data_IF_192993735470
#
_entry.id   IF_192993735470
#
_cell.length_a   1.000
_cell.length_b   1.000
_cell.length_c   1.000
_cell.angle_alpha   90.00
_cell.angle_beta   90.00
_cell.angle_gamma   90.00
#
_symmetry.space_group_name_H-M   'P 1'
#
loop_
_entity.id
_entity.type
_entity.pdbx_description
1 polymer ?
#
# COMPACT_ATOMS: atom_id res chain seq x y z
N UNK A 1 0.89 -16.34 10.54
CA UNK A 1 2.05 -15.79 10.33
C UNK A 1 2.02 -14.30 11.02
N UNK A 2 3.46 -14.10 11.73
CA UNK A 2 2.94 -12.19 11.90
C UNK A 2 4.30 -11.95 11.34
N UNK A 3 4.02 -10.65 11.64
CA UNK A 3 5.08 -9.07 10.43
C UNK A 3 5.34 -8.56 11.61
N UNK A 4 6.38 -7.94 12.23
CA UNK A 4 6.55 -6.57 12.92
C UNK A 4 6.69 -5.25 12.25
N UNK A 5 5.90 -4.27 12.58
CA UNK A 5 6.21 -3.09 11.73
C UNK A 5 6.13 -1.67 13.18
N UNK A 6 6.24 -0.79 12.73
CA UNK A 6 5.59 0.82 12.92
C UNK A 6 4.70 1.61 12.44
N UNK A 7 4.10 2.35 13.31
CA UNK A 7 3.49 3.88 12.28
C UNK A 7 4.00 5.20 13.21
N UNK A 8 3.96 6.00 11.79
CA UNK A 8 5.18 7.15 11.67
C UNK A 8 4.27 7.92 11.59
N UNK A 9 4.72 9.30 11.86
CA UNK A 9 4.11 10.65 11.03
C UNK A 9 5.67 11.49 11.09
N UNK A 10 4.58 12.72 10.96
CA UNK A 10 5.70 14.03 10.82
C UNK A 10 6.32 14.23 12.15
N UNK A 11 6.07 13.23 13.06
CA UNK A 11 6.90 13.79 14.43
C UNK A 11 8.58 12.58 14.23
N UNK A 12 8.45 12.23 13.35
CA UNK A 12 9.85 10.89 12.85
C UNK A 12 9.87 11.71 11.57
N UNK A 13 10.10 12.71 10.99
CA UNK A 13 10.32 13.60 10.36
C UNK A 13 11.98 13.52 10.47
N UNK A 14 12.92 12.96 9.28
CA UNK A 14 14.60 12.83 9.15
C UNK A 14 14.27 11.16 9.47
N UNK A 15 13.92 10.22 9.99
CA UNK A 15 14.02 8.91 9.77
C UNK A 15 14.17 8.68 8.52
N UNK A 16 15.20 7.76 8.35
CA UNK A 16 15.95 6.96 6.79
C UNK A 16 15.39 5.45 7.11
N UNK A 17 14.21 5.20 6.48
CA UNK A 17 13.42 4.01 5.99
C UNK A 17 14.62 3.21 5.80
N UNK A 18 15.64 3.14 4.95
CA UNK A 18 16.58 1.86 4.90
C UNK A 18 17.58 1.69 6.11
N UNK A 19 17.64 2.69 7.26
CA UNK A 19 18.20 2.36 7.80
C UNK A 19 17.71 1.34 9.00
N UNK A 20 16.08 1.50 9.01
CA UNK A 20 15.31 0.92 9.83
C UNK A 20 15.87 -0.88 10.02
N UNK A 21 16.01 -1.33 11.01
CA UNK A 21 16.06 -3.01 11.25
C UNK A 21 15.18 -3.81 10.32
N UNK A 22 16.07 -4.91 9.28
CA UNK A 22 14.75 -5.63 8.43
C UNK A 22 13.66 -6.30 9.37
N UNK A 23 13.96 -6.33 10.52
CA UNK A 23 12.47 -7.07 11.25
C UNK A 23 11.07 -6.37 10.84
N UNK A 24 11.52 -4.88 10.31
CA UNK A 24 10.08 -4.01 10.43
C UNK A 24 9.65 -4.19 8.86
N UNK A 25 8.53 -5.08 8.89
CA UNK A 25 8.10 -5.55 7.64
C UNK A 25 7.51 -4.62 6.93
N UNK A 26 6.35 -4.17 7.98
CA UNK A 26 5.47 -2.67 7.03
C UNK A 26 5.62 -1.29 7.92
N UNK A 27 5.15 -0.63 7.17
CA UNK A 27 5.75 1.26 8.39
C UNK A 27 3.80 1.66 8.08
N UNK A 28 3.10 1.94 8.83
CA UNK A 28 1.73 3.04 8.49
C UNK A 28 2.45 4.52 8.84
N UNK A 29 1.59 4.88 7.50
CA UNK A 29 2.22 6.59 7.55
C UNK A 29 0.86 7.85 7.70
N UNK A 30 0.89 8.50 8.70
CA UNK A 30 0.02 9.61 8.99
C UNK A 30 0.23 9.79 7.67
N UNK A 31 -1.03 10.01 6.89
CA UNK A 31 -1.19 10.96 5.82
C UNK A 31 -2.01 12.24 6.12
N UNK A 32 -3.15 12.06 6.27
CA UNK A 32 -4.07 12.85 6.63
C UNK A 32 -4.74 13.65 8.40
N UNK A 33 -5.09 14.71 8.40
CA UNK A 33 -5.70 15.15 9.40
C UNK A 33 -6.69 15.84 9.48
N UNK A 34 -8.38 15.63 9.75
CA UNK A 34 -9.47 16.57 9.33
C UNK A 34 -9.46 16.51 8.19
N UNK A 35 -10.54 17.69 7.56
CA UNK A 35 -10.64 18.27 6.51
C UNK A 35 -9.59 19.11 5.67
N UNK A 36 -8.20 19.19 6.03
CA UNK A 36 -7.11 19.89 5.61
C UNK A 36 -5.81 19.95 5.87
N UNK A 37 -5.45 19.17 6.85
CA UNK A 37 -3.74 19.26 7.06
C UNK A 37 -3.55 17.69 6.32
N UNK A 38 -2.36 18.03 5.59
CA UNK A 38 -2.03 16.38 4.78
C UNK A 38 -0.35 16.99 5.69
N UNK A 39 0.16 15.25 6.42
CA UNK A 39 1.48 15.60 6.83
C UNK A 39 2.35 15.72 5.60
N UNK A 40 3.31 17.03 6.13
CA UNK A 40 4.54 16.98 5.09
C UNK A 40 5.67 16.22 4.75
N UNK A 41 5.60 15.04 5.45
CA UNK A 41 6.24 13.64 5.16
C UNK A 41 5.47 12.47 4.77
N UNK A 42 4.36 12.63 4.70
CA UNK A 42 3.97 11.76 3.99
C UNK A 42 3.90 11.12 2.93
N UNK A 43 4.27 11.83 1.63
CA UNK A 43 4.76 11.52 0.33
C UNK A 43 6.35 10.73 0.91
N UNK A 44 7.18 11.33 1.62
CA UNK A 44 8.83 10.91 1.56
C UNK A 44 8.69 9.97 2.52
N UNK A 45 7.96 9.50 3.06
CA UNK A 45 7.74 8.45 4.27
C UNK A 45 7.20 7.18 3.27
N UNK A 46 6.30 7.41 3.14
CA UNK A 46 5.48 6.76 2.07
C UNK A 46 5.98 5.64 0.80
N UNK A 47 6.67 6.79 -0.11
CA UNK A 47 7.42 6.37 -1.37
C UNK A 47 8.53 4.97 -0.86
N UNK A 48 9.61 5.72 -0.04
CA UNK A 48 10.53 5.16 1.08
C UNK A 48 10.31 4.03 1.60
N UNK A 49 9.03 3.84 2.05
CA UNK A 49 8.62 2.70 2.86
C UNK A 49 8.55 1.69 1.55
N UNK A 50 7.51 2.06 0.38
CA UNK A 50 7.65 1.27 -0.98
C UNK A 50 8.99 0.75 -1.65
N UNK A 51 10.04 1.71 -1.60
CA UNK A 51 11.26 1.48 -2.50
C UNK A 51 11.99 0.85 -1.80
N UNK A 52 12.14 0.77 -0.36
CA UNK A 52 12.91 -0.13 0.54
C UNK A 52 12.22 -1.94 0.76
N UNK A 53 10.73 -1.86 0.18
CA UNK A 53 9.89 -3.81 -0.09
C UNK A 53 9.65 -3.60 0.94
N UNK A 54 8.76 -2.53 1.84
CA UNK A 54 8.11 -2.91 2.98
C UNK A 54 6.94 -2.46 2.85
N UNK A 55 5.86 -2.90 3.29
CA UNK A 55 4.18 -2.90 3.27
C UNK A 55 4.26 -1.51 3.53
N UNK A 56 3.40 -1.03 2.61
CA UNK A 56 2.72 0.25 3.35
C UNK A 56 1.86 0.27 3.38
N UNK A 57 1.29 1.16 5.26
CA UNK A 57 -0.28 1.58 5.17
C UNK A 57 -0.28 3.10 5.78
N UNK A 58 -1.25 3.58 5.57
CA UNK A 58 -1.10 5.09 5.54
C UNK A 58 -3.03 5.14 6.25
N UNK A 59 -2.74 6.02 7.20
CA UNK A 59 -3.97 6.51 8.12
C UNK A 59 -4.60 7.84 7.96
N UNK A 60 -5.46 8.07 8.56
CA UNK A 60 -6.22 9.07 8.57
C UNK A 60 -6.77 9.32 10.08
N UNK A 61 -6.33 10.67 10.88
CA UNK A 61 -6.55 11.15 11.98
C UNK A 61 -8.00 11.96 12.38
N UNK A 62 -8.99 11.42 12.66
CA UNK A 62 -10.11 12.04 12.57
C UNK A 62 -10.29 13.31 13.53
N UNK A 63 -10.35 14.15 13.05
CA UNK A 63 -10.38 15.38 14.15
C UNK A 63 -12.14 16.30 14.54
N UNK A 64 -12.72 15.63 13.65
CA UNK A 64 -14.31 15.87 13.54
C UNK A 64 -14.84 17.43 12.79
N UNK A 65 -13.54 17.51 11.87
CA UNK A 65 -14.26 18.19 10.33
C UNK A 65 -15.69 18.51 9.28
N UNK A 66 -16.18 16.85 9.61
CA UNK A 66 -16.81 16.24 9.08
C UNK A 66 -16.71 15.58 8.17
N UNK A 67 -17.86 14.44 8.30
CA UNK A 67 -17.69 12.97 7.97
C UNK A 67 -16.87 12.91 6.11
N UNK A 68 -17.68 13.84 5.55
CA UNK A 68 -17.89 14.00 4.02
C UNK A 68 -16.49 14.59 3.44
N UNK A 69 -16.08 15.76 4.20
CA UNK A 69 -15.01 16.30 4.19
C UNK A 69 -13.34 15.93 4.56
N UNK A 70 -13.68 15.08 5.52
CA UNK A 70 -12.46 14.19 5.90
C UNK A 70 -12.44 13.31 4.87
N UNK A 71 -13.40 12.49 4.79
CA UNK A 71 -13.03 10.94 3.75
C UNK A 71 -12.43 11.67 2.14
N UNK A 72 -13.06 13.03 1.76
CA UNK A 72 -12.83 13.49 0.45
C UNK A 72 -11.00 13.93 0.27
N UNK A 73 -11.06 14.16 1.61
CA UNK A 73 -9.52 15.17 1.94
C UNK A 73 -8.52 13.61 1.97
N UNK A 74 -8.97 12.76 2.83
CA UNK A 74 -8.00 11.58 2.95
C UNK A 74 -8.29 10.53 1.30
N UNK A 75 -8.91 10.72 0.46
CA UNK A 75 -9.16 10.02 -0.51
C UNK A 75 -7.93 10.67 -1.43
N UNK A 76 -8.40 11.77 -1.56
CA UNK A 76 -7.19 12.79 -2.18
C UNK A 76 -6.07 12.96 -2.01
N UNK A 77 -5.30 12.61 -1.02
CA UNK A 77 -4.30 12.67 -0.37
C UNK A 77 -3.51 10.54 -0.40
N UNK A 78 -4.29 10.21 -0.47
CA UNK A 78 -3.72 8.93 -0.84
C UNK A 78 -4.05 7.88 -2.04
N UNK A 79 -4.90 8.98 -3.14
CA UNK A 79 -5.13 8.53 -4.69
C UNK A 79 -3.76 7.64 -5.02
N UNK A 80 -2.36 8.26 -5.41
CA UNK A 80 -1.18 7.42 -5.31
C UNK A 80 -1.16 6.75 -5.08
N UNK A 81 -1.60 5.98 -3.83
CA UNK A 81 -1.15 4.60 -3.27
C UNK A 81 -2.23 3.62 -3.60
N UNK A 82 -3.43 3.91 -3.55
CA UNK A 82 -4.81 3.27 -3.93
C UNK A 82 -4.29 1.80 -4.74
N UNK A 83 -4.42 0.69 -3.91
CA UNK A 83 -3.87 -0.74 -4.51
C UNK A 83 -2.43 -0.91 -3.95
N UNK A 84 -2.05 -0.02 -3.17
CA UNK A 84 -0.51 -0.62 -2.83
C UNK A 84 -0.61 -0.11 -1.51
N UNK A 85 -0.68 0.53 -0.58
CA UNK A 85 -1.15 0.85 0.48
C UNK A 85 -2.97 0.04 1.63
N UNK A 86 -2.30 -0.19 2.94
CA UNK A 86 -3.85 -0.43 3.47
C UNK A 86 -4.01 0.84 3.96
N UNK A 87 -5.14 1.08 3.92
CA UNK A 87 -5.55 2.33 5.02
C UNK A 87 -6.58 2.23 5.89
N UNK A 88 -6.36 3.07 6.66
CA UNK A 88 -6.38 2.99 8.12
C UNK A 88 -7.52 4.56 8.47
N UNK A 89 -8.32 3.63 9.74
CA UNK A 89 -8.74 5.71 10.38
C UNK A 89 -8.34 5.27 11.94
N UNK A 90 -7.78 6.52 11.93
CA UNK A 90 -7.45 6.72 13.71
C UNK A 90 -8.17 7.34 13.99
N UNK A 91 -8.94 6.54 15.69
CA UNK A 91 -10.38 7.15 15.99
C UNK A 91 -9.55 7.05 17.11
N UNK A 92 -9.20 8.45 17.89
CA UNK A 92 -8.66 8.41 19.28
C UNK A 92 -9.03 9.93 19.88
N UNK A 93 -8.82 10.05 21.22
CA UNK A 93 -9.07 11.23 21.78
C UNK A 93 -7.52 12.61 21.53
N UNK A 94 -7.82 13.74 22.18
CA UNK A 94 -7.05 14.52 21.76
C UNK A 94 -7.70 15.96 20.89
N UNK A 95 -7.07 15.67 19.41
CA UNK A 95 -7.26 16.50 18.30
C UNK A 95 -8.88 15.82 17.98
N UNK A 96 -9.56 15.25 18.52
CA UNK A 96 -10.91 14.72 17.80
C UNK A 96 -11.82 15.33 18.66
N UNK A 97 -12.41 16.07 17.76
CA UNK A 97 -14.00 16.84 18.96
C UNK A 97 -15.00 15.84 18.85
N UNK A 98 -15.33 14.56 18.18
CA UNK A 98 -16.33 14.23 18.01
C UNK A 98 -15.58 12.81 18.50
N UNK A 99 -14.61 12.37 19.63
CA UNK A 99 -14.36 11.20 20.13
C UNK A 99 -15.47 10.89 20.85
N UNK A 100 -16.17 9.74 21.35
CA UNK A 100 -16.78 9.24 21.77
C UNK A 100 -18.33 9.08 20.86
N UNK A 101 -18.82 9.95 19.68
CA UNK A 101 -19.59 9.30 18.67
C UNK A 101 -19.20 9.04 18.17
N UNK A 102 -20.28 7.16 18.06
CA UNK A 102 -19.92 5.85 17.15
C UNK A 102 -20.54 6.21 15.84
N UNK A 103 -21.62 7.32 15.73
CA UNK A 103 -22.47 7.86 14.75
C UNK A 103 -21.63 8.17 13.83
N UNK A 104 -21.07 9.38 14.20
CA UNK A 104 -19.79 9.91 13.60
C UNK A 104 -18.49 8.99 12.88
N UNK A 105 -18.08 8.59 13.84
CA UNK A 105 -16.90 7.31 13.32
C UNK A 105 -17.80 6.83 12.38
N UNK A 106 -18.81 6.23 12.36
CA UNK A 106 -19.59 4.94 11.29
C UNK A 106 -20.01 5.98 10.06
N UNK A 107 -20.00 7.33 10.21
CA UNK A 107 -20.05 8.26 8.94
C UNK A 107 -18.99 8.24 8.40
N UNK A 108 -17.63 8.51 9.08
CA UNK A 108 -16.52 8.38 8.31
C UNK A 108 -15.77 7.48 7.85
N UNK A 109 -16.42 6.06 8.89
CA UNK A 109 -15.46 5.12 7.79
C UNK A 109 -16.50 4.84 6.70
N UNK A 110 -17.77 5.01 6.90
CA UNK A 110 -18.03 5.01 5.33
C UNK A 110 -17.60 5.99 3.94
N UNK A 111 -17.99 6.62 4.09
CA UNK A 111 -17.61 8.14 3.67
C UNK A 111 -16.09 7.74 2.82
N UNK A 112 -15.25 7.15 4.00
CA UNK A 112 -14.13 7.02 3.26
C UNK A 112 -13.96 5.88 2.27
N UNK A 113 -14.67 4.78 2.52
CA UNK A 113 -15.18 2.97 1.72
C UNK A 113 -15.46 4.06 0.36
N UNK A 114 -16.26 5.03 0.36
CA UNK A 114 -16.99 4.91 -0.58
C UNK A 114 -16.40 6.04 -2.01
N UNK A 115 -15.11 7.07 -0.61
CA UNK A 115 -14.32 7.61 -2.08
C UNK A 115 -13.48 6.77 -2.27
N UNK A 116 -12.95 6.07 -1.69
CA UNK A 116 -11.88 5.28 -2.11
C UNK A 116 -11.54 3.86 -2.73
N UNK A 117 -12.65 3.19 -2.65
CA UNK A 117 -12.92 1.74 -3.02
C UNK A 117 -12.44 0.49 -1.65
N UNK A 118 -11.94 1.13 -1.00
CA UNK A 118 -11.04 0.21 -0.34
C UNK A 118 -11.77 0.27 1.18
N UNK A 119 -11.57 -0.61 1.74
CA UNK A 119 -12.54 -0.85 3.20
C UNK A 119 -10.86 -0.69 4.31
N UNK A 120 -10.97 0.39 5.11
CA UNK A 120 -10.35 0.67 5.77
C UNK A 120 -9.49 -0.21 7.13
N UNK A 121 -8.88 -0.50 7.65
CA UNK A 121 -8.14 -0.63 9.49
C UNK A 121 -9.01 0.23 10.07
N UNK A 122 -9.30 -0.28 11.25
CA UNK A 122 -10.01 1.31 12.41
C UNK A 122 -9.57 0.75 13.32
N UNK A 123 -8.51 1.91 13.78
CA UNK A 123 -7.59 2.10 14.97
C UNK A 123 -8.14 2.63 16.19
N UNK A 124 -8.26 2.29 17.30
CA UNK A 124 -8.49 2.90 18.63
C UNK A 124 -7.88 1.91 19.66
N UNK A 125 -8.12 2.48 20.88
CA UNK A 125 -6.97 1.97 21.69
C UNK A 125 -7.73 1.09 22.76
N UNK A 126 -7.75 0.39 23.41
CA UNK A 126 -8.29 -1.12 23.66
C UNK A 126 -9.41 -0.38 24.70
N UNK A 127 -9.28 -0.03 25.29
CA UNK A 127 -10.54 0.93 26.27
C UNK A 127 -11.56 1.62 25.61
N UNK A 128 -11.47 1.86 24.40
CA UNK A 128 -12.51 2.51 23.35
C UNK A 128 -13.09 1.12 22.27
N UNK A 129 -12.41 0.04 22.28
CA UNK A 129 -12.70 -1.32 21.48
C UNK A 129 -14.40 -1.52 21.83
N UNK A 130 -14.43 -2.03 23.12
CA UNK A 130 -16.02 -1.69 23.40
C UNK A 130 -16.97 -0.98 22.64
N UNK A 131 -16.87 0.14 22.39
CA UNK A 131 -17.48 0.89 21.61
C UNK A 131 -17.28 0.97 20.20
N UNK A 132 -16.37 0.80 19.48
CA UNK A 132 -15.32 0.72 18.43
C UNK A 132 -16.13 -0.64 17.54
N UNK A 133 -16.10 -1.76 18.05
CA UNK A 133 -16.13 -2.94 17.52
C UNK A 133 -17.26 -3.24 16.90
N UNK A 134 -18.65 -2.37 17.31
CA UNK A 134 -19.73 -2.93 16.78
C UNK A 134 -19.78 -2.20 15.12
N UNK A 135 -19.14 -0.65 15.41
CA UNK A 135 -19.09 0.05 13.85
C UNK A 135 -18.03 -0.75 13.13
N UNK A 136 -16.60 -1.39 13.35
CA UNK A 136 -16.14 -2.13 12.64
C UNK A 136 -16.79 -3.40 11.84
N UNK A 137 -17.50 -4.16 12.55
CA UNK A 137 -18.00 -5.16 12.89
C UNK A 137 -19.61 -4.82 11.45
N UNK A 138 -20.07 -4.11 11.82
CA UNK A 138 -21.26 -3.54 10.42
C UNK A 138 -20.82 -3.12 9.26
N UNK A 139 -19.55 -2.39 9.34
CA UNK A 139 -18.45 -2.07 7.97
C UNK A 139 -17.92 -2.97 7.51
N UNK A 140 -17.50 -4.02 8.19
CA UNK A 140 -16.63 -5.74 7.70
C UNK A 140 -15.04 -4.82 7.66
N UNK A 141 -14.77 -4.31 8.62
CA UNK A 141 -13.58 -3.04 8.82
C UNK A 141 -12.76 -4.38 10.15
N UNK A 142 -11.51 -4.60 9.51
CA UNK A 142 -10.55 -4.77 10.25
C UNK A 142 -9.86 -4.28 11.47
N UNK A 143 -9.65 -4.88 13.04
CA UNK A 143 -9.20 -3.36 13.84
C UNK A 143 -7.82 -3.61 13.76
N UNK A 144 -7.37 -2.17 13.94
CA UNK A 144 -5.74 -1.72 14.59
C UNK A 144 -6.03 -1.69 15.88
N UNK A 145 -5.23 -1.92 16.93
CA UNK A 145 -5.83 -1.59 18.38
C UNK A 145 -4.57 -1.67 19.49
N UNK A 146 -4.47 -0.49 20.15
CA UNK A 146 -3.53 -0.01 21.11
C UNK A 146 -3.66 -0.46 22.04
N UNK A 147 -2.57 -0.93 23.24
CA UNK A 147 -2.39 -1.77 24.17
C UNK A 147 -0.98 -1.97 24.67
N UNK A 148 -0.52 -1.00 25.86
CA UNK A 148 0.84 -1.07 26.17
C UNK A 148 0.48 -1.52 27.42
N UNK A 149 1.71 -2.36 27.58
CA UNK A 149 2.46 -2.79 28.92
C UNK A 149 2.55 -1.97 30.15
N UNK A 150 3.15 -1.08 29.72
CA UNK A 150 3.22 0.49 30.27
C UNK A 150 3.95 1.08 29.17
N UNK A 151 4.53 2.19 29.31
CA UNK A 151 5.26 3.53 28.73
C UNK A 151 7.01 3.11 28.64
N UNK A 152 7.52 1.87 29.49
CA UNK A 152 9.28 1.93 29.57
C UNK A 152 9.72 1.48 27.98
N UNK A 153 11.01 2.31 27.87
CA UNK A 153 11.74 1.65 26.32
C UNK A 153 11.44 0.15 25.92
N UNK A 154 11.50 -0.14 24.73
CA UNK A 154 11.34 -1.73 24.35
C UNK A 154 11.69 -1.76 23.24
N UNK A 155 12.15 -3.04 22.58
CA UNK A 155 12.09 -3.06 21.22
C UNK A 155 10.95 -4.30 20.70
N UNK A 156 11.03 -4.97 19.59
CA UNK A 156 10.20 -6.06 18.78
C UNK A 156 9.95 -6.84 20.22
N UNK A 157 8.92 -7.76 20.05
CA UNK A 157 8.04 -8.87 20.75
C UNK A 157 7.25 -9.39 19.93
N UNK A 158 7.84 -11.01 20.09
CA UNK A 158 6.68 -11.81 19.33
C UNK A 158 5.70 -12.32 20.13
N UNK A 159 5.80 -11.78 21.19
CA UNK A 159 4.42 -11.89 22.00
C UNK A 159 4.07 -10.87 22.98
N UNK A 160 3.42 -9.64 22.54
CA UNK A 160 3.15 -8.70 23.08
C UNK A 160 2.40 -9.02 24.34
N UNK A 161 2.51 -7.87 25.44
CA UNK A 161 1.70 -8.36 26.65
C UNK A 161 0.19 -8.33 26.05
N UNK A 162 -0.73 -9.32 27.01
CA UNK A 162 -1.88 -9.47 27.43
C UNK A 162 -2.96 -9.85 25.60
N UNK A 163 -1.83 -10.26 24.46
CA UNK A 163 -2.24 -11.23 23.65
C UNK A 163 -3.02 -11.94 23.51
N UNK A 164 -3.88 -12.77 22.95
CA UNK A 164 -5.37 -13.13 23.04
C UNK A 164 -6.35 -12.61 24.34
N UNK A 165 -6.18 -11.31 24.56
CA UNK A 165 -7.41 -10.97 25.11
C UNK A 165 -8.81 -10.37 24.32
N UNK A 166 -8.18 -9.91 23.09
CA UNK A 166 -9.47 -9.77 22.10
C UNK A 166 -8.52 -9.90 20.71
N UNK A 167 -9.31 -9.79 19.63
CA UNK A 167 -9.18 -10.17 18.49
C UNK A 167 -8.80 -8.68 17.81
N UNK A 168 -7.73 -8.50 16.82
CA UNK A 168 -7.64 -7.55 16.33
C UNK A 168 -6.64 -8.02 15.08
N UNK A 169 -6.20 -7.46 14.07
CA UNK A 169 -5.52 -7.09 12.95
C UNK A 169 -4.20 -7.34 13.07
N UNK A 170 -3.83 -5.36 13.32
CA UNK A 170 -2.81 -5.38 13.46
C UNK A 170 -2.50 -4.72 15.66
N UNK A 171 -1.37 -5.01 16.10
CA UNK A 171 -1.63 -4.57 17.41
C UNK A 171 -0.61 -3.25 17.28
N UNK A 172 -0.91 -2.77 18.03
CA UNK A 172 0.30 -1.28 18.52
C UNK A 172 0.73 -1.45 19.80
N UNK A 173 1.46 -1.93 20.25
CA UNK A 173 2.06 -2.45 21.52
C UNK A 173 3.03 -1.98 22.11
N UNK A 174 3.54 -0.86 21.69
CA UNK A 174 4.72 0.13 22.00
C UNK A 174 3.99 1.45 21.82
N UNK A 175 4.88 2.66 22.68
CA UNK A 175 4.86 4.18 22.17
C UNK A 175 6.50 4.70 22.54
N UNK A 176 7.17 3.54 22.61
CA UNK A 176 8.29 4.10 23.65
C UNK A 176 9.23 3.14 22.64
N UNK A 177 9.07 2.60 21.55
CA UNK A 177 9.90 1.57 20.87
C UNK A 177 11.31 2.15 20.35
N UNK A 178 12.18 1.50 20.25
CA UNK A 178 14.09 1.20 20.27
C UNK A 178 14.66 0.35 19.46
N UNK A 179 14.50 0.69 18.14
CA UNK A 179 14.88 -0.09 16.99
C UNK A 179 16.27 0.46 16.37
N UNK A 180 16.79 -0.70 16.19
CA UNK A 180 17.91 -0.31 15.12
C UNK A 180 17.63 0.46 13.88
N UNK A 181 18.38 1.71 13.92
CA UNK A 181 17.90 2.47 12.50
C UNK A 181 17.84 3.75 12.68
N UNK A 182 16.88 4.00 14.40
CA UNK A 182 16.63 5.26 14.52
C UNK A 182 16.58 5.15 15.90
N UNK A 183 17.15 6.75 16.52
CA UNK A 183 17.47 6.80 18.11
C UNK A 183 15.89 6.98 18.69
N UNK A 184 15.34 7.85 18.02
CA UNK A 184 14.02 8.26 18.90
C UNK A 184 12.75 6.98 19.42
N UNK A 185 11.59 7.60 19.90
CA UNK A 185 11.14 6.71 19.82
C UNK A 185 10.20 6.26 18.39
N UNK A 186 9.59 5.02 18.70
CA UNK A 186 8.58 4.63 17.99
C UNK A 186 7.45 4.30 18.60
N UNK A 187 6.40 4.42 17.66
CA UNK A 187 5.29 3.44 17.98
C UNK A 187 5.84 1.83 17.21
N UNK A 188 5.48 0.29 18.11
CA UNK A 188 5.83 -0.59 17.62
C UNK A 188 4.12 -1.38 17.55
N UNK A 189 4.43 -2.26 16.65
CA UNK A 189 3.35 -3.20 15.75
C UNK A 189 3.59 -4.29 15.25
N UNK A 190 2.58 -5.03 15.42
CA UNK A 190 2.14 -6.38 15.30
C UNK A 190 1.32 -6.58 14.32
N UNK A 191 1.29 -7.09 12.93
CA UNK A 191 0.39 -7.72 12.55
C UNK A 191 0.08 -9.08 12.20
N UNK A 192 -0.78 -9.44 12.68
CA UNK A 192 -1.42 -10.68 12.69
C UNK A 192 -1.67 -11.37 11.56
N UNK A 193 -0.92 -11.24 10.18
CA UNK A 193 -1.31 -11.57 9.23
C UNK A 193 -0.26 -11.48 8.24
N UNK A 194 0.06 -12.23 6.95
CA UNK A 194 1.29 -12.44 6.44
C UNK A 194 0.93 -11.44 5.58
N UNK A 195 2.00 -11.16 4.24
CA UNK A 195 2.17 -10.17 3.03
C UNK A 195 1.09 -10.40 2.24
N UNK A 196 0.99 -11.79 1.55
CA UNK A 196 -0.40 -11.34 0.90
C UNK A 196 -1.69 -11.20 0.99
N UNK A 197 -2.10 -11.63 2.32
CA UNK A 197 -2.87 -10.87 3.18
C UNK A 197 -2.84 -9.25 3.34
N UNK A 198 -1.97 -8.72 3.35
CA UNK A 198 -1.75 -7.07 3.33
C UNK A 198 -1.59 -6.86 2.55
N UNK A 199 -1.65 -7.29 0.96
CA UNK A 199 -2.08 -6.89 0.22
C UNK A 199 -3.16 -6.70 -0.69
N UNK A 200 -3.64 -8.12 -0.27
CA UNK A 200 -5.15 -8.21 -0.28
C UNK A 200 -6.37 -7.09 0.43
N UNK A 201 -5.44 -6.60 1.56
CA UNK A 201 -6.32 -5.77 1.95
C UNK A 201 -6.10 -3.83 1.80
N UNK A 202 -4.71 -4.45 1.10
CA UNK A 202 -4.41 -2.99 0.13
C UNK A 202 -5.21 -2.82 -1.24
N UNK A 203 -5.84 -3.62 -1.39
CA UNK A 203 -6.66 -4.09 -2.35
C UNK A 203 -5.71 -4.08 -3.69
N UNK A 204 -4.99 -5.09 -3.86
CA UNK A 204 -4.08 -5.41 -4.89
C UNK A 204 -4.57 -6.81 -5.28
N UNK A 205 -5.18 -6.49 -6.15
CA UNK A 205 -5.67 -8.36 -6.93
C UNK A 205 -4.73 -8.79 -7.83
N UNK A 206 -3.65 -9.45 -6.85
CA UNK A 206 -2.77 -10.31 -7.65
C UNK A 206 -2.98 -11.60 -6.31
N UNK A 207 -3.38 -13.31 -6.88
CA UNK A 207 -3.55 -14.05 -5.94
C UNK A 207 -1.78 -14.10 -5.56
N UNK A 208 -1.54 -14.50 -4.73
CA UNK A 208 -0.21 -14.94 -4.15
C UNK A 208 -0.02 -15.94 -4.62
N UNK A 209 1.21 -15.80 -5.64
CA UNK A 209 2.28 -16.55 -6.02
C UNK A 209 3.85 -16.51 -5.66
N UNK A 210 4.15 -17.62 -4.41
CA UNK A 210 5.31 -17.34 -4.15
C UNK A 210 6.48 -17.51 -5.24
N UNK A 211 6.98 -16.63 -5.94
CA UNK A 211 8.26 -16.67 -5.66
C UNK A 211 9.27 -15.86 -6.46
N UNK A 212 10.01 -15.98 -5.27
CA UNK A 212 11.71 -15.51 -5.63
C UNK A 212 12.19 -14.59 -6.95
N UNK A 213 12.61 -13.23 -6.13
CA UNK A 213 13.46 -12.43 -6.61
C UNK A 213 13.76 -12.04 -8.16
N UNK A 214 13.15 -10.88 -8.93
CA UNK A 214 13.74 -10.55 -10.07
C UNK A 214 13.81 -8.89 -9.76
N UNK A 215 14.86 -8.32 -9.87
CA UNK A 215 15.43 -7.11 -10.18
C UNK A 215 14.16 -5.80 -10.85
N UNK A 216 14.27 -4.87 -10.72
CA UNK A 216 13.56 -3.97 -11.78
C UNK A 216 14.16 -3.31 -12.69
N UNK A 217 14.64 -4.24 -14.23
CA UNK A 217 14.71 -3.90 -15.22
C UNK A 217 13.27 -3.12 -15.92
N UNK A 218 13.42 -2.20 -16.51
CA UNK A 218 11.99 -1.52 -17.18
C UNK A 218 11.94 -2.25 -18.51
N UNK A 219 11.70 -3.30 -18.46
CA UNK A 219 11.63 -4.26 -19.43
C UNK A 219 10.60 -3.89 -21.02
N UNK A 220 11.32 -3.51 -21.72
CA UNK A 220 10.04 -2.91 -22.86
C UNK A 220 9.68 -3.32 -23.29
N UNK A 221 8.57 -4.08 -23.33
CA UNK A 221 7.32 -4.63 -23.86
C UNK A 221 6.31 -3.79 -25.01
N UNK A 222 6.61 -4.51 -26.35
CA UNK A 222 5.76 -3.66 -27.10
C UNK A 222 5.43 -4.73 -28.82
N UNK A 223 4.77 -4.21 -29.10
CA UNK A 223 3.57 -5.10 -30.29
C UNK A 223 3.95 -4.39 -31.47
N UNK A 224 4.98 -4.59 -31.95
CA UNK A 224 5.88 -4.43 -33.68
C UNK A 224 5.37 -4.76 -34.58
N UNK A 225 4.99 -3.78 -35.52
CA UNK A 225 5.07 -4.47 -37.08
C UNK A 225 6.51 -4.01 -37.68
N UNK A 226 7.06 -5.14 -38.05
CA UNK A 226 8.68 -4.93 -39.17
C UNK A 226 7.92 -4.48 -40.61
N UNK A 227 8.70 -3.59 -40.89
CA UNK A 227 8.67 -3.31 -42.42
C UNK A 227 7.51 -3.41 -42.97
N UNK A 228 6.59 -2.79 -42.74
CA UNK A 228 5.26 -3.18 -43.09
C UNK A 228 4.78 -4.53 -43.18
N UNK A 229 5.11 -5.23 -42.57
CA UNK A 229 4.88 -7.14 -42.64
C UNK A 229 3.37 -6.82 -42.39
N UNK A 230 2.31 -7.43 -42.83
CA UNK A 230 0.96 -8.02 -42.43
C UNK A 230 1.13 -8.32 -41.02
N UNK A 231 2.33 -9.10 -40.55
CA UNK A 231 2.12 -10.05 -39.02
C UNK A 231 2.78 -8.90 -38.20
N UNK A 232 2.62 -9.14 -37.22
CA UNK A 232 2.68 -8.66 -35.97
C UNK A 232 4.12 -9.30 -34.82
N UNK A 233 4.61 -8.82 -34.45
CA UNK A 233 5.60 -9.79 -33.26
C UNK A 233 5.65 -8.95 -31.79
N UNK A 234 5.73 -9.95 -31.19
CA UNK A 234 5.20 -9.00 -29.65
C UNK A 234 7.06 -9.02 -28.96
N UNK A 235 7.29 -7.95 -28.33
CA UNK A 235 8.92 -8.00 -28.15
C UNK A 235 8.47 -8.43 -27.07
N UNK A 236 9.35 -9.26 -25.82
CA UNK A 236 9.08 -9.42 -24.50
C UNK A 236 10.11 -8.77 -23.70
N UNK A 237 11.00 -7.96 -24.73
CA UNK A 237 12.24 -7.25 -23.80
C UNK A 237 13.86 -7.81 -24.69
N UNK A 238 13.53 -8.77 -24.97
CA UNK A 238 14.47 -9.63 -25.05
C UNK A 238 14.52 -10.92 -26.63
N UNK A 239 13.37 -10.49 -27.06
CA UNK A 239 12.91 -11.96 -28.04
C UNK A 239 11.89 -11.41 -28.66
N UNK A 240 11.68 -11.41 -30.43
CA UNK A 240 10.53 -11.57 -30.91
C UNK A 240 9.57 -12.82 -31.03
N UNK A 241 8.57 -12.35 -30.72
CA UNK A 241 7.29 -13.67 -30.72
C UNK A 241 6.31 -13.33 -32.31
N UNK A 242 6.33 -13.72 -33.51
CA UNK A 242 5.65 -13.96 -34.27
C UNK A 242 3.62 -14.20 -33.82
N UNK A 243 2.95 -13.32 -33.86
CA UNK A 243 1.81 -13.75 -33.33
C UNK A 243 1.56 -13.48 -35.02
N UNK A 244 0.62 -14.83 -34.60
CA UNK A 244 -0.13 -15.68 -36.11
C UNK A 244 -1.33 -15.61 -35.95
N UNK A 245 -2.18 -15.14 -34.46
CA UNK A 245 -3.80 -14.61 -34.50
C UNK A 245 -4.14 -13.42 -34.14
N UNK A 246 -4.79 -12.78 -34.60
CA UNK A 246 -5.03 -11.17 -33.95
C UNK A 246 -5.97 -11.27 -32.64
N UNK A 247 -6.30 -12.32 -32.39
CA UNK A 247 -6.82 -12.67 -30.48
C UNK A 247 -5.51 -12.66 -29.54
N UNK A 248 -4.20 -12.86 -30.06
CA UNK A 248 -3.13 -12.62 -29.40
C UNK A 248 -2.71 -11.30 -29.06
N UNK A 249 -3.07 -10.33 -29.64
CA UNK A 249 -2.80 -9.05 -29.54
C UNK A 249 -3.84 -8.29 -28.53
N UNK A 250 -5.23 -8.98 -28.96
CA UNK A 250 -6.05 -8.73 -27.67
C UNK A 250 -6.01 -9.23 -25.78
N UNK A 251 -5.50 -10.45 -26.38
CA UNK A 251 -4.77 -11.13 -25.21
C UNK A 251 -3.16 -10.33 -24.33
N UNK A 252 -2.45 -10.22 -24.65
CA UNK A 252 -1.51 -9.67 -24.32
C UNK A 252 -1.47 -8.35 -23.70
N UNK A 253 -2.58 -7.36 -24.47
CA UNK A 253 -2.78 -6.05 -24.25
C UNK A 253 -3.72 -6.24 -22.89
N UNK A 254 -4.45 -7.00 -23.28
CA UNK A 254 -5.43 -7.25 -21.92
C UNK A 254 -4.61 -7.58 -20.62
N UNK A 255 -3.81 -8.86 -20.33
CA UNK A 255 -2.89 -8.53 -19.35
C UNK A 255 -1.75 -7.66 -18.73
N UNK A 256 -1.27 -7.22 -20.01
CA UNK A 256 -0.38 -5.94 -20.27
C UNK A 256 -1.12 -4.65 -19.40
N UNK A 257 -2.65 -4.60 -19.71
CA UNK A 257 -2.96 -3.63 -18.85
C UNK A 257 -3.47 -3.83 -17.47
N UNK A 258 -3.79 -5.12 -17.11
CA UNK A 258 -4.23 -5.31 -15.94
C UNK A 258 -3.20 -5.23 -14.71
N UNK A 259 -1.66 -5.78 -15.95
CA UNK A 259 -0.52 -5.75 -14.66
C UNK A 259 -0.11 -4.00 -14.93
N UNK A 260 0.12 -3.07 -15.85
CA UNK A 260 0.26 -1.98 -15.69
C UNK A 260 -0.20 -0.56 -15.78
N UNK A 261 -1.72 -1.10 -16.13
CA UNK A 261 -2.29 0.49 -15.76
C UNK A 261 -2.56 0.83 -17.32
N UNK A 262 -1.59 0.42 -18.31
CA UNK A 262 -1.75 1.19 -19.60
C UNK A 262 -2.26 -0.03 -20.49
N UNK A 263 -2.32 0.60 -22.18
CA UNK A 263 -2.52 -0.55 -23.12
C UNK A 263 -0.36 -0.70 -23.46
N UNK A 264 -0.55 -2.21 -24.30
CA UNK A 264 0.84 -2.08 -24.58
C UNK A 264 0.91 -1.13 -25.98
N UNK A 265 2.18 -0.06 -25.88
CA UNK A 265 3.06 0.18 -26.74
C UNK A 265 2.96 -0.55 -28.16
N UNK A 266 2.11 -0.11 -29.45
CA UNK A 266 2.04 -0.28 -30.74
C UNK A 266 2.73 0.57 -31.36
N UNK A 267 3.79 -0.42 -31.96
CA UNK A 267 5.31 0.69 -32.60
C UNK A 267 5.18 0.11 -34.34
N UNK A 268 5.20 0.80 -34.73
CA UNK A 268 5.71 0.64 -36.73
C UNK A 268 7.07 0.89 -36.49
N UNK A 269 7.77 0.10 -37.15
CA UNK A 269 9.44 0.00 -37.15
C UNK A 269 10.02 -0.27 -38.47
N UNK A 270 9.89 0.93 -39.13
CA UNK A 270 10.63 0.62 -40.43
C UNK A 270 9.78 0.47 -41.90
N UNK A 271 9.91 0.44 -42.96
CA UNK A 271 9.42 0.15 -44.21
C UNK A 271 10.16 -0.75 -45.31
N UNK A 272 9.58 -0.99 -46.19
CA UNK A 272 10.59 -1.89 -47.21
C UNK A 272 11.80 -0.93 -48.19
N UNK A 273 11.25 0.15 -48.31
CA UNK A 273 12.56 1.07 -48.38
C UNK A 273 13.83 1.56 -47.37
N UNK A 274 12.50 1.75 -45.61
CA UNK A 274 14.07 1.51 -44.75
C UNK A 274 13.68 0.80 -43.83
N UNK A 275 14.44 -0.44 -44.11
CA UNK A 275 14.36 -1.58 -43.18
C UNK A 275 14.74 -1.48 -41.81
N UNK A 276 14.17 -0.81 -41.16
CA UNK A 276 14.71 -0.59 -39.33
C UNK A 276 15.03 -1.32 -39.04
N UNK A 277 13.16 -2.55 -39.09
CA UNK A 277 13.12 -3.91 -38.58
C UNK A 277 13.82 -4.92 -38.78
N UNK A 278 14.18 -4.93 -39.80
CA UNK A 278 15.24 -6.02 -40.11
C UNK A 278 16.77 -5.83 -39.22
N UNK A 279 17.18 -4.38 -39.30
CA UNK A 279 18.06 -3.99 -38.63
C UNK A 279 18.09 -4.71 -36.76
N UNK A 280 16.72 -4.16 -36.40
CA UNK A 280 16.58 -4.06 -35.21
C UNK A 280 16.62 -6.10 -34.95
N UNK A 281 15.96 -6.94 -36.05
CA UNK A 281 16.05 -8.04 -35.08
C UNK A 281 17.77 -8.62 -35.14
N UNK A 282 18.20 -8.11 -36.20
CA UNK A 282 19.57 -8.44 -36.34
C UNK A 282 20.27 -8.31 -35.01
N UNK A 283 20.13 -6.95 -34.63
CA UNK A 283 20.88 -6.27 -33.44
C UNK A 283 19.99 -7.64 -31.95
N UNK A 284 19.48 -7.91 -32.05
CA UNK A 284 18.49 -8.25 -30.54
C UNK A 284 18.93 -9.85 -30.96
N UNK A 285 19.69 -10.35 -32.22
CA UNK A 285 19.96 -11.93 -31.94
C UNK A 285 21.40 -12.18 -32.03
N UNK A 286 22.19 -11.13 -31.91
CA UNK A 286 23.86 -10.89 -31.85
C UNK A 286 24.31 -11.32 -30.33
#
# INVERSE_FOLDING_TARGET
>A
MTMQGIDISNWQAGLTIASIDPACRFIIVKATQGGSYVSPTMTGQADATLANGRLLGLYHYVDGSGAAAEAAHFAAAVAPYLGRAVLAIDWEAGSNRRWGDTAYLRDVCKAVTDCTGRTPLLYCSASALPAVRPVADALGMRLWVAQYANNNPTGWQEHPWDEGAYTCTVRQYSSAGRVTGYAGRLDLDIAYMDAGEWAALAGSTTPAISTTTAEEEDDMHCIIQINDDPALSYYDGVSLHTLTNPDQVTALNAVYKACTGKDIPMVHLGSKDAPYGTRFVEAIQA
#
